data_IF_173694298845
#
_entry.id   IF_173694298845
#
_cell.length_a   1.000
_cell.length_b   1.000
_cell.length_c   1.000
_cell.angle_alpha   90.00
_cell.angle_beta   90.00
_cell.angle_gamma   90.00
#
_symmetry.space_group_name_H-M   'P 1'
#
loop_
_entity.id
_entity.type
_entity.pdbx_description
1 polymer ?
#
# COMPACT_ATOMS: atom_id res chain seq x y z
N UNK A 1 -1.14 -18.62 -16.92
CA UNK A 1 -0.70 -17.71 -18.33
C UNK A 1 0.56 -17.75 -18.41
N UNK A 2 1.13 -18.40 -18.09
CA UNK A 2 3.13 -18.19 -18.80
C UNK A 2 3.27 -16.83 -18.41
N UNK A 3 2.82 -15.89 -17.53
CA UNK A 3 3.19 -14.70 -16.82
C UNK A 3 3.52 -14.60 -15.32
N UNK A 4 4.45 -13.85 -15.46
CA UNK A 4 4.71 -13.29 -13.82
C UNK A 4 3.79 -12.12 -13.30
N UNK A 5 3.58 -12.17 -11.78
CA UNK A 5 2.82 -11.16 -11.23
C UNK A 5 3.30 -9.94 -11.27
N UNK A 6 2.72 -8.93 -11.72
CA UNK A 6 3.32 -7.34 -11.71
C UNK A 6 3.59 -6.85 -10.39
N UNK A 7 3.12 -7.70 -8.86
CA UNK A 7 3.31 -7.29 -7.33
C UNK A 7 2.13 -6.30 -7.50
N UNK A 8 2.37 -6.18 -5.95
CA UNK A 8 1.06 -4.66 -5.59
C UNK A 8 1.05 -3.85 -5.57
N UNK A 9 1.97 -2.93 -6.04
CA UNK A 9 1.75 -1.67 -6.83
C UNK A 9 0.84 -1.19 -7.69
N UNK A 10 0.99 -1.89 -8.96
CA UNK A 10 -0.29 -1.94 -9.67
C UNK A 10 -2.05 -2.26 -9.08
N UNK A 11 -1.89 -3.20 -8.46
CA UNK A 11 -3.21 -3.21 -7.55
C UNK A 11 -3.51 -2.25 -6.64
N UNK A 12 -3.08 -1.66 -6.24
CA UNK A 12 -3.18 -0.56 -4.93
C UNK A 12 -3.64 0.67 -6.01
N UNK A 13 -2.90 0.72 -6.98
CA UNK A 13 -3.10 1.71 -8.05
C UNK A 13 -4.71 1.98 -8.01
N UNK A 14 -5.12 0.56 -8.62
CA UNK A 14 -6.69 0.51 -9.10
C UNK A 14 -7.63 0.47 -8.08
N UNK A 15 -7.35 0.23 -6.59
CA UNK A 15 -8.40 0.96 -5.34
C UNK A 15 -7.97 1.86 -5.01
N UNK A 16 -6.49 3.15 -5.50
CA UNK A 16 -6.46 4.42 -5.48
C UNK A 16 -7.20 4.85 -6.23
N UNK A 17 -7.56 4.51 -7.64
CA UNK A 17 -8.57 4.99 -8.44
C UNK A 17 -10.15 5.29 -8.32
N UNK A 18 -10.04 3.76 -7.82
CA UNK A 18 -11.61 3.63 -6.87
C UNK A 18 -12.04 4.29 -5.71
N UNK A 19 -11.29 4.95 -5.00
CA UNK A 19 -11.38 5.81 -3.93
C UNK A 19 -11.25 6.81 -4.29
N UNK A 20 -10.59 7.61 -4.87
CA UNK A 20 -11.34 8.72 -6.14
C UNK A 20 -12.81 8.35 -6.42
N UNK A 21 -12.72 7.91 -7.28
CA UNK A 21 -14.31 7.63 -7.61
C UNK A 21 -15.30 7.57 -7.13
N UNK A 22 -15.01 6.51 -5.92
CA UNK A 22 -16.22 6.45 -5.18
C UNK A 22 -15.76 7.97 -4.13
N UNK A 23 -16.93 9.11 -4.12
CA UNK A 23 -17.23 9.88 -3.61
C UNK A 23 -18.57 9.91 -2.71
N UNK A 24 -18.62 9.92 -1.33
CA UNK A 24 -19.93 10.19 -0.70
C UNK A 24 -20.05 11.62 -0.22
N UNK A 25 -21.14 11.95 -1.58
CA UNK A 25 -21.50 12.93 -1.79
C UNK A 25 -21.13 14.73 -2.33
N UNK A 26 -20.72 13.73 -3.55
CA UNK A 26 -20.45 15.25 -4.54
C UNK A 26 -18.91 15.58 -4.35
N UNK A 27 -18.06 14.84 -4.15
CA UNK A 27 -16.57 15.12 -3.81
C UNK A 27 -16.09 15.81 -2.54
N UNK A 28 -17.41 15.68 -1.19
CA UNK A 28 -17.21 16.41 -0.03
C UNK A 28 -16.11 15.25 0.66
N UNK A 29 -16.20 14.06 0.33
CA UNK A 29 -15.56 12.70 1.01
C UNK A 29 -15.35 11.52 -0.05
N UNK A 30 -13.78 11.97 -0.09
CA UNK A 30 -13.16 10.72 -1.07
C UNK A 30 -13.57 9.30 -0.08
N UNK A 31 -13.36 8.53 -1.39
CA UNK A 31 -13.58 7.03 -0.61
C UNK A 31 -12.20 6.79 0.33
N UNK A 32 -12.48 6.45 1.86
CA UNK A 32 -10.96 5.49 2.55
C UNK A 32 -11.01 4.66 2.83
N UNK A 33 -9.73 4.00 2.29
CA UNK A 33 -9.37 2.95 2.32
C UNK A 33 -8.35 2.56 2.99
N UNK A 34 -8.10 1.73 4.21
CA UNK A 34 -7.09 1.41 4.65
C UNK A 34 -6.43 0.06 4.71
N UNK A 35 -5.19 -0.35 3.82
CA UNK A 35 -4.13 -1.18 3.66
C UNK A 35 -3.55 -1.93 4.44
N UNK A 36 -3.56 -3.21 5.41
CA UNK A 36 -3.20 -3.77 6.03
C UNK A 36 -2.07 -4.56 5.16
N UNK A 37 -0.59 -4.80 5.25
CA UNK A 37 0.11 -5.71 4.89
C UNK A 37 1.23 -6.01 6.13
N UNK A 38 1.56 -7.24 6.34
CA UNK A 38 2.64 -7.90 7.24
C UNK A 38 3.92 -7.46 6.61
N UNK A 39 5.27 -7.09 7.55
CA UNK A 39 5.97 -6.94 7.20
C UNK A 39 6.72 -7.41 6.51
N UNK A 40 7.07 -9.48 6.39
CA UNK A 40 7.70 -9.97 5.52
C UNK A 40 7.41 -10.29 3.99
N UNK A 41 6.15 -9.43 3.56
CA UNK A 41 5.79 -9.58 2.21
C UNK A 41 6.94 -9.16 1.45
N UNK A 42 7.41 -9.88 0.08
CA UNK A 42 8.06 -9.33 -0.79
C UNK A 42 8.15 -7.59 -0.99
N UNK A 43 6.98 -7.22 -1.49
CA UNK A 43 6.97 -5.66 -1.89
C UNK A 43 7.21 -5.16 -0.99
N UNK A 44 7.19 -5.26 0.37
CA UNK A 44 7.15 -4.27 1.68
C UNK A 44 7.49 -3.26 1.17
N UNK A 45 8.69 -2.91 0.47
CA UNK A 45 9.59 -1.88 0.89
C UNK A 45 8.57 -0.57 -0.15
N UNK A 46 8.42 -1.38 -1.49
CA UNK A 46 7.40 -0.65 -2.21
C UNK A 46 5.80 -0.27 -1.77
N UNK A 47 5.72 -0.69 -0.99
CA UNK A 47 4.43 -0.67 -0.13
C UNK A 47 4.74 0.60 0.67
N UNK A 48 5.95 1.02 1.38
CA UNK A 48 6.05 2.19 2.29
C UNK A 48 6.39 3.09 1.59
N UNK A 49 6.97 3.14 0.35
CA UNK A 49 7.00 4.44 -0.49
C UNK A 49 5.63 4.77 -1.10
N UNK A 50 4.60 3.63 -1.08
CA UNK A 50 3.42 4.38 -2.00
C UNK A 50 2.84 5.70 -1.72
N UNK A 51 2.85 6.38 -0.18
CA UNK A 51 2.19 7.80 0.46
C UNK A 51 3.22 8.68 0.05
N UNK A 52 4.51 8.50 -0.21
CA UNK A 52 5.14 9.65 -0.79
C UNK A 52 5.12 10.56 -1.44
N UNK A 53 5.07 12.14 -1.29
CA UNK A 53 5.32 12.98 -2.14
C UNK A 53 6.10 13.19 -3.30
N UNK A 54 7.13 12.42 -3.41
CA UNK A 54 8.43 12.13 -4.19
C UNK A 54 8.28 11.19 -4.75
N UNK A 55 9.15 10.86 -6.54
CA UNK A 55 8.89 10.08 -6.86
C UNK A 55 7.95 9.64 -7.76
N UNK A 56 8.24 8.66 -9.31
CA UNK A 56 7.34 8.93 -9.90
C UNK A 56 6.20 8.30 -9.96
N UNK A 57 4.84 9.07 -10.64
CA UNK A 57 3.53 8.66 -10.40
C UNK A 57 2.99 7.51 -10.34
N UNK A 58 3.68 7.08 -11.23
CA UNK A 58 3.37 5.06 -11.66
C UNK A 58 3.78 4.34 -10.35
N UNK A 59 4.15 5.01 -9.43
CA UNK A 59 4.37 4.37 -8.12
C UNK A 59 3.57 4.24 -6.93
N UNK A 60 2.67 5.71 -6.78
CA UNK A 60 2.11 6.06 -6.03
C UNK A 60 0.73 5.46 -5.85
N UNK A 61 0.24 5.80 -4.60
CA UNK A 61 -1.01 5.13 -4.58
C UNK A 61 -1.68 6.38 -3.00
N UNK A 62 -1.56 7.73 -3.27
CA UNK A 62 -1.51 8.40 -1.79
C UNK A 62 -3.06 8.37 -1.19
N UNK A 63 -3.87 8.13 -2.13
CA UNK A 63 -5.43 8.81 -1.98
C UNK A 63 -5.70 7.63 -0.68
N UNK A 64 -4.87 6.21 -0.65
CA UNK A 64 -4.76 5.11 0.12
C UNK A 64 -4.52 5.40 1.72
N UNK A 65 -4.67 4.74 3.00
CA UNK A 65 -4.46 4.74 4.13
C UNK A 65 -3.00 3.52 4.03
N UNK A 66 -2.21 3.76 4.79
CA UNK A 66 -1.41 2.50 5.18
C UNK A 66 -1.57 1.61 6.36
N UNK A 67 -1.43 0.72 6.66
CA UNK A 67 -0.78 0.11 8.11
C UNK A 67 -0.04 -0.82 7.73
N UNK A 68 0.65 -1.48 8.87
CA UNK A 68 1.54 -2.60 8.91
C UNK A 68 0.98 -3.32 9.85
N UNK A 69 0.64 -4.72 9.57
CA UNK A 69 0.21 -6.11 10.60
C UNK A 69 1.42 -6.49 11.34
N UNK A 70 1.96 -6.19 12.69
CA UNK A 70 3.29 -6.62 12.75
C UNK A 70 3.32 -7.18 13.26
N UNK A 71 3.76 -8.70 13.03
CA UNK A 71 4.17 -9.97 14.11
C UNK A 71 4.96 -9.76 15.13
N UNK A 72 4.90 -10.33 16.03
CA UNK A 72 6.03 -10.65 17.42
C UNK A 72 7.18 -11.10 16.80
N UNK A 73 7.10 -11.65 15.82
CA UNK A 73 8.96 -12.17 15.60
C UNK A 73 9.27 -10.94 14.62
N UNK A 74 8.65 -10.49 14.11
CA UNK A 74 9.29 -9.18 13.20
C UNK A 74 10.08 -8.45 14.25
N UNK A 75 9.34 -8.13 15.35
CA UNK A 75 10.14 -7.03 16.37
C UNK A 75 11.03 -7.83 17.29
N UNK A 76 11.09 -9.21 17.51
CA UNK A 76 12.18 -9.78 18.25
C UNK A 76 13.94 -9.88 16.90
N UNK A 77 13.56 -10.50 16.03
CA UNK A 77 14.53 -10.65 15.01
C UNK A 77 15.25 -8.72 14.33
N UNK A 78 14.18 -7.89 14.68
CA UNK A 78 14.65 -6.53 15.07
C UNK A 78 15.34 -6.23 15.99
N UNK A 79 15.67 -6.22 16.97
CA UNK A 79 15.59 -6.62 18.41
C UNK A 79 17.30 -7.09 18.63
N UNK A 80 17.43 -8.14 18.26
CA UNK A 80 18.35 -9.04 17.62
C UNK A 80 19.58 -8.45 16.50
N UNK A 81 19.24 -7.75 16.22
CA UNK A 81 19.71 -7.19 14.36
C UNK A 81 19.72 -8.34 13.51
N UNK A 82 18.70 -9.08 13.67
CA UNK A 82 18.96 -10.29 12.69
C UNK A 82 17.92 -11.97 13.66
#
# INVERSE_FOLDING_TARGET
>A
TNGNSNGLVPMLRVYNNTARYVDQGGNKRPGAFAMYLEPWHFDIFDFLELKKNTGKEEQRARDLFYALWIPDLFMKRVETNG
#
